data_IF_632654315186
#
_entry.id   IF_632654315186
#
_cell.length_a   1.000
_cell.length_b   1.000
_cell.length_c   1.000
_cell.angle_alpha   90.00
_cell.angle_beta   90.00
_cell.angle_gamma   90.00
#
_symmetry.space_group_name_H-M   'P 1'
#
loop_
_entity.id
_entity.type
_entity.pdbx_description
1 polymer ?
#
# COMPACT_ATOMS: atom_id res chain seq x y z
N UNK A 1 -2.28 61.05 11.61
CA UNK A 1 -0.74 60.57 12.24
C UNK A 1 -1.27 59.84 13.25
N UNK A 2 -0.74 58.51 13.23
CA UNK A 2 -0.36 57.59 12.30
C UNK A 2 -1.25 56.35 12.55
N UNK A 3 -1.55 55.60 10.91
CA UNK A 3 -1.58 54.11 11.16
C UNK A 3 -0.91 52.85 12.08
N UNK A 4 -1.57 51.91 12.41
CA UNK A 4 -1.51 50.61 12.59
C UNK A 4 -2.42 49.96 11.79
N UNK A 5 -2.46 49.43 10.78
CA UNK A 5 -3.06 47.75 10.19
C UNK A 5 -2.50 46.96 11.47
N UNK A 6 -3.38 45.74 11.23
CA UNK A 6 -3.02 44.27 12.32
C UNK A 6 -4.27 43.51 11.86
N UNK A 7 -4.46 43.03 10.55
CA UNK A 7 -4.25 41.52 9.99
C UNK A 7 -5.35 40.98 10.84
N UNK A 8 -6.38 40.50 9.74
CA UNK A 8 -7.33 39.78 9.60
C UNK A 8 -7.02 38.28 9.36
N UNK A 9 -6.57 37.53 10.68
CA UNK A 9 -6.37 36.38 10.43
C UNK A 9 -7.35 35.52 10.41
N UNK A 10 -8.12 35.39 9.31
CA UNK A 10 -9.03 34.46 8.97
C UNK A 10 -8.48 32.58 10.01
N UNK A 11 -9.18 32.41 10.92
CA UNK A 11 -9.14 31.06 11.34
C UNK A 11 -9.86 29.91 10.35
N UNK A 12 -8.53 29.56 9.62
CA UNK A 12 -9.63 28.04 8.91
C UNK A 12 -8.94 26.91 9.78
N UNK A 13 -10.62 26.55 10.26
CA UNK A 13 -10.62 25.34 11.07
C UNK A 13 -10.76 23.73 10.19
N UNK A 14 -9.37 23.29 10.27
CA UNK A 14 -9.18 22.21 9.11
C UNK A 14 -9.59 21.08 10.41
N UNK A 15 -11.04 20.52 10.20
CA UNK A 15 -11.13 19.33 10.45
C UNK A 15 -11.08 18.07 10.32
N UNK A 16 -9.76 17.54 10.77
CA UNK A 16 -8.97 16.31 10.37
C UNK A 16 -10.42 15.23 10.46
N UNK A 17 -10.62 14.55 9.75
CA UNK A 17 -11.45 12.94 10.18
C UNK A 17 -10.68 11.79 10.13
N UNK A 18 -10.29 11.39 11.07
CA UNK A 18 -9.30 10.66 11.82
C UNK A 18 -10.39 9.32 10.96
N UNK A 19 -9.85 8.44 10.32
CA UNK A 19 -10.62 7.36 9.45
C UNK A 19 -9.58 6.64 10.14
N UNK A 20 -10.15 5.66 11.30
CA UNK A 20 -9.46 4.78 11.82
C UNK A 20 -9.91 3.33 11.30
N UNK A 21 -8.93 3.11 10.42
CA UNK A 21 -9.08 1.66 10.00
C UNK A 21 -10.01 0.16 10.50
N UNK A 22 -10.93 0.14 10.56
CA UNK A 22 -11.66 -1.07 10.98
C UNK A 22 -11.56 -2.20 10.39
N UNK A 23 -10.97 -3.61 10.41
CA UNK A 23 -11.21 -4.54 10.06
C UNK A 23 -12.10 -5.12 10.79
N UNK A 24 -13.14 -5.45 10.23
CA UNK A 24 -14.27 -6.20 10.80
C UNK A 24 -14.43 -7.26 10.11
N UNK A 25 -14.33 -8.49 10.55
CA UNK A 25 -14.22 -9.67 9.96
C UNK A 25 -15.54 -10.14 10.11
N UNK A 26 -16.46 -9.82 9.75
CA UNK A 26 -17.88 -10.50 9.87
C UNK A 26 -18.10 -12.04 9.08
N UNK A 27 -18.27 -13.06 9.71
CA UNK A 27 -18.26 -14.90 9.12
C UNK A 27 -19.85 -14.47 9.11
N UNK A 28 -20.32 -15.41 7.94
CA UNK A 28 -21.88 -16.30 7.80
C UNK A 28 -23.00 -15.53 7.05
N UNK A 29 -23.52 -16.55 5.67
CA UNK A 29 -23.31 -17.65 5.44
C UNK A 29 -24.22 -17.95 4.04
N UNK A 30 -23.95 -19.22 4.01
CA UNK A 30 -24.47 -19.81 2.30
C UNK A 30 -25.35 -19.11 1.38
N UNK A 31 -25.51 -19.61 -0.30
CA UNK A 31 -25.30 -21.16 -0.52
C UNK A 31 -25.33 -20.71 -2.45
N UNK A 32 -24.44 -21.43 -3.26
CA UNK A 32 -24.49 -21.74 -4.24
C UNK A 32 -23.33 -23.12 -4.88
N UNK A 33 -23.66 -23.98 -5.65
CA UNK A 33 -22.83 -24.75 -6.34
C UNK A 33 -22.74 -24.48 -7.66
N UNK A 34 -21.67 -23.50 -8.33
CA UNK A 34 -21.01 -23.41 -9.85
C UNK A 34 -19.88 -23.86 -10.23
N UNK A 35 -19.67 -25.03 -10.22
CA UNK A 35 -18.60 -25.70 -11.23
C UNK A 35 -18.13 -24.87 -12.66
N UNK A 36 -16.92 -24.75 -12.47
CA UNK A 36 -15.83 -24.58 -13.59
C UNK A 36 -15.03 -25.67 -14.16
N UNK A 37 -15.41 -26.22 -15.25
CA UNK A 37 -14.19 -27.38 -15.69
C UNK A 37 -12.82 -26.67 -16.22
N UNK A 38 -11.26 -27.05 -16.37
CA UNK A 38 -10.85 -26.83 -16.79
C UNK A 38 -10.76 -26.46 -18.17
N UNK A 39 -10.41 -25.26 -18.83
CA UNK A 39 -9.63 -25.48 -20.09
C UNK A 39 -8.78 -24.23 -19.81
N UNK A 40 -7.50 -24.88 -19.99
CA UNK A 40 -5.95 -24.26 -19.78
C UNK A 40 -6.25 -22.12 -20.73
N UNK A 41 -6.34 -21.30 -19.74
CA UNK A 41 -5.95 -20.20 -20.28
C UNK A 41 -4.78 -19.28 -20.74
N UNK A 42 -4.96 -19.52 -22.22
CA UNK A 42 -3.53 -18.38 -23.00
C UNK A 42 -3.44 -17.08 -22.36
N UNK A 43 -1.98 -16.69 -22.64
CA UNK A 43 -1.09 -15.24 -22.34
C UNK A 43 -2.04 -14.08 -23.01
N UNK A 44 -2.84 -13.81 -22.53
CA UNK A 44 -3.77 -12.54 -23.44
C UNK A 44 -4.54 -12.51 -23.18
N UNK A 45 -5.67 -13.04 -21.88
CA UNK A 45 -7.33 -12.82 -21.72
C UNK A 45 -7.20 -11.41 -21.00
N UNK A 46 -8.68 -10.94 -21.43
CA UNK A 46 -8.77 -9.69 -20.98
C UNK A 46 -9.12 -9.94 -19.84
N UNK A 47 -8.12 -9.49 -18.99
CA UNK A 47 -8.01 -9.28 -17.33
C UNK A 47 -8.93 -8.38 -16.84
N UNK A 48 -9.30 -6.81 -17.65
CA UNK A 48 -10.83 -5.75 -17.75
C UNK A 48 -11.73 -6.56 -17.37
N UNK A 49 -12.49 -7.44 -18.04
CA UNK A 49 -13.23 -8.17 -17.77
C UNK A 49 -13.47 -9.08 -16.89
N UNK A 50 -12.85 -9.70 -16.34
CA UNK A 50 -12.69 -10.10 -14.76
C UNK A 50 -13.12 -9.08 -13.28
N UNK A 51 -12.01 -8.59 -13.41
CA UNK A 51 -11.98 -6.92 -12.75
C UNK A 51 -12.76 -6.32 -12.49
N UNK A 52 -13.87 -6.44 -13.51
CA UNK A 52 -15.17 -4.91 -14.13
C UNK A 52 -16.20 -5.71 -13.12
N UNK A 53 -16.09 -7.29 -13.45
CA UNK A 53 -17.67 -7.71 -13.37
C UNK A 53 -18.14 -8.19 -11.80
N UNK A 54 -17.80 -7.07 -10.74
CA UNK A 54 -18.35 -7.40 -9.30
C UNK A 54 -17.47 -5.73 -8.61
N UNK A 55 -18.17 -4.60 -8.77
CA UNK A 55 -17.95 -3.80 -8.01
C UNK A 55 -17.63 -4.08 -6.56
N UNK A 56 -16.38 -3.59 -6.30
CA UNK A 56 -15.57 -3.77 -4.60
C UNK A 56 -16.17 -5.06 -3.84
N UNK A 57 -15.37 -5.78 -4.68
CA UNK A 57 -14.85 -7.59 -3.96
C UNK A 57 -13.86 -7.55 -3.91
N UNK A 58 -12.79 -8.15 -3.51
CA UNK A 58 -11.43 -9.09 -3.41
C UNK A 58 -11.91 -10.79 -3.88
N UNK A 59 -12.57 -10.89 -5.41
CA UNK A 59 -12.77 -12.20 -5.88
C UNK A 59 -11.19 -12.83 -5.92
N UNK A 60 -11.18 -13.85 -5.08
CA UNK A 60 -9.85 -14.44 -5.42
C UNK A 60 -9.80 -15.57 -6.52
N UNK A 61 -10.76 -15.49 -6.86
CA UNK A 61 -11.13 -16.55 -8.40
C UNK A 61 -10.51 -16.31 -9.84
N UNK A 62 -9.92 -15.45 -9.88
CA UNK A 62 -8.74 -15.82 -10.94
C UNK A 62 -7.30 -15.29 -11.59
N UNK A 63 -6.60 -15.97 -10.32
CA UNK A 63 -5.15 -15.16 -10.50
C UNK A 63 -4.54 -16.24 -11.68
N UNK A 64 -4.42 -15.21 -12.86
CA UNK A 64 -3.92 -15.53 -14.34
C UNK A 64 -2.57 -16.84 -13.88
N UNK A 65 -2.73 -17.50 -14.51
CA UNK A 65 -1.49 -19.12 -14.63
C UNK A 65 0.01 -18.89 -14.53
N UNK A 66 0.33 -17.35 -15.52
CA UNK A 66 1.37 -16.83 -15.80
C UNK A 66 1.72 -16.15 -14.54
N UNK A 67 1.04 -15.29 -13.88
CA UNK A 67 0.96 -14.58 -12.86
C UNK A 67 1.62 -15.35 -11.74
N UNK A 68 0.35 -16.59 -11.11
CA UNK A 68 0.84 -17.47 -10.81
C UNK A 68 2.03 -18.20 -10.64
N UNK A 69 2.80 -18.72 -11.69
CA UNK A 69 4.08 -19.15 -11.95
C UNK A 69 5.30 -18.18 -11.86
N UNK A 70 5.09 -17.12 -12.23
CA UNK A 70 6.05 -15.46 -11.79
C UNK A 70 6.49 -15.37 -10.61
N UNK A 71 5.14 -15.60 -9.52
CA UNK A 71 5.22 -15.09 -8.15
C UNK A 71 5.89 -16.92 -7.57
N UNK A 72 5.51 -17.71 -7.82
CA UNK A 72 6.03 -18.89 -7.16
C UNK A 72 7.37 -19.09 -7.30
N UNK A 73 7.67 -18.53 -8.45
CA UNK A 73 9.53 -18.48 -8.80
C UNK A 73 9.98 -17.06 -7.78
N UNK A 74 9.64 -16.64 -7.39
CA UNK A 74 9.98 -15.62 -6.21
C UNK A 74 10.44 -16.54 -5.06
N UNK A 75 9.95 -17.31 -5.33
CA UNK A 75 10.24 -17.77 -3.35
C UNK A 75 11.29 -19.27 -3.88
N UNK A 76 12.33 -19.28 -3.26
CA UNK A 76 13.21 -20.16 -3.47
C UNK A 76 12.52 -21.61 -2.60
N UNK A 77 11.33 -21.97 -3.09
CA UNK A 77 10.80 -23.24 -2.46
C UNK A 77 11.21 -24.86 -2.65
N UNK A 78 12.68 -24.70 -1.99
CA UNK A 78 13.11 -26.13 -1.96
C UNK A 78 12.03 -27.23 -1.99
N UNK A 79 12.15 -28.34 -2.75
CA UNK A 79 11.73 -29.35 -2.87
C UNK A 79 10.97 -30.03 -2.00
N UNK A 80 11.83 -30.00 -0.93
CA UNK A 80 11.37 -30.22 0.63
C UNK A 80 10.14 -30.10 1.28
N UNK A 81 10.41 -28.50 0.92
CA UNK A 81 9.14 -27.56 1.66
C UNK A 81 8.22 -27.59 0.91
N UNK A 82 7.41 -27.95 0.67
CA UNK A 82 5.46 -27.81 0.44
C UNK A 82 5.20 -26.75 0.81
N UNK A 83 5.60 -25.55 0.49
CA UNK A 83 5.40 -24.50 0.81
C UNK A 83 4.49 -24.42 -0.03
N UNK A 84 2.45 -24.84 -0.33
CA UNK A 84 1.97 -24.67 -1.73
C UNK A 84 1.59 -22.80 -1.21
N UNK A 85 1.96 -21.99 -2.00
CA UNK A 85 1.29 -20.99 -2.33
C UNK A 85 -0.12 -21.15 -2.44
N UNK A 86 -1.10 -20.72 -1.85
CA UNK A 86 -2.41 -20.44 -2.37
C UNK A 86 -2.74 -19.54 -3.34
N UNK A 87 -3.35 -19.48 -4.38
CA UNK A 87 -3.86 -18.39 -5.01
C UNK A 87 -4.42 -17.36 -4.57
N UNK A 88 -5.16 -17.87 -3.75
CA UNK A 88 -5.94 -17.08 -2.78
C UNK A 88 -5.17 -16.06 -1.59
N UNK A 89 -3.75 -16.47 -1.60
CA UNK A 89 -2.99 -15.56 -0.77
C UNK A 89 -2.36 -14.42 -1.90
N UNK A 90 -3.22 -14.45 -3.27
CA UNK A 90 -2.26 -13.51 -3.99
C UNK A 90 -3.53 -12.61 -4.15
N UNK A 91 -3.10 -11.27 -3.87
CA UNK A 91 -3.99 -10.09 -4.42
C UNK A 91 -3.30 -9.25 -5.07
N UNK A 92 -4.24 -8.98 -5.72
CA UNK A 92 -3.74 -8.12 -7.61
C UNK A 92 -5.15 -7.21 -7.71
N UNK A 93 -4.34 -6.11 -8.18
CA UNK A 93 -5.10 -4.72 -8.27
C UNK A 93 -4.52 -4.06 -9.95
N UNK A 94 -5.96 -4.01 -10.93
CA UNK A 94 -5.86 -3.51 -12.33
C UNK A 94 -4.86 -1.92 -12.17
N UNK A 95 -3.82 -1.15 -12.25
CA UNK A 95 -3.32 -0.09 -12.42
C UNK A 95 -3.29 0.54 -14.00
N UNK A 96 -3.17 1.86 -13.87
CA UNK A 96 -3.01 2.69 -15.54
C UNK A 96 -2.49 3.54 -14.85
N UNK A 97 -0.92 3.69 -14.40
CA UNK A 97 -0.08 4.37 -14.13
C UNK A 97 0.65 4.88 -15.54
N UNK A 98 0.77 4.24 -16.24
CA UNK A 98 0.95 4.57 -17.63
C UNK A 98 0.04 4.03 -18.83
N UNK A 99 -0.06 5.09 -19.88
CA UNK A 99 -0.85 4.80 -21.19
C UNK A 99 0.37 3.41 -21.99
N UNK A 100 -0.54 2.90 -21.79
CA UNK A 100 0.28 1.41 -22.66
C UNK A 100 -1.01 0.56 -23.68
N UNK A 101 -0.30 -0.21 -24.52
CA UNK A 101 -1.22 -1.01 -25.02
C UNK A 101 -2.39 -1.89 -24.31
N UNK A 102 -1.53 -2.22 -22.75
CA UNK A 102 -2.66 -2.91 -21.96
C UNK A 102 -2.97 -2.39 -20.73
N UNK A 103 -3.33 -2.80 -19.48
CA UNK A 103 -3.10 -2.32 -18.05
C UNK A 103 -2.19 -2.77 -17.72
N UNK A 104 -1.83 -2.20 -16.37
CA UNK A 104 -0.53 -2.88 -15.54
C UNK A 104 -1.35 -3.45 -14.51
N UNK A 105 -0.65 -4.40 -13.47
CA UNK A 105 -1.20 -5.38 -13.06
C UNK A 105 0.00 -5.26 -11.72
N UNK A 106 -0.56 -4.53 -10.66
CA UNK A 106 -0.10 -4.93 -9.35
C UNK A 106 -0.42 -6.17 -8.57
N UNK A 107 0.51 -6.63 -7.79
CA UNK A 107 0.32 -8.03 -6.81
C UNK A 107 0.98 -7.82 -6.08
N UNK A 108 0.55 -8.48 -5.19
CA UNK A 108 1.65 -8.99 -3.90
C UNK A 108 0.93 -10.23 -3.34
N UNK A 109 1.94 -10.69 -2.35
CA UNK A 109 1.90 -12.21 -1.66
C UNK A 109 2.34 -11.67 -0.28
N UNK A 110 2.14 -12.11 0.34
CA UNK A 110 2.43 -12.11 2.01
C UNK A 110 2.65 -13.83 2.96
N UNK A 111 3.60 -13.88 3.17
CA UNK A 111 3.69 -15.63 3.44
C UNK A 111 3.71 -15.79 5.21
N UNK A 112 4.34 -14.85 5.52
CA UNK A 112 4.53 -14.31 6.83
C UNK A 112 5.07 -13.01 7.25
N UNK A 113 5.27 -12.82 8.18
CA UNK A 113 6.03 -11.66 8.66
C UNK A 113 7.47 -11.29 8.33
N UNK A 114 8.05 -11.92 7.71
CA UNK A 114 9.39 -11.49 6.92
C UNK A 114 9.09 -11.92 5.41
N UNK A 115 8.49 -13.05 4.95
CA UNK A 115 8.66 -13.12 3.57
C UNK A 115 7.65 -12.49 2.43
N UNK A 116 7.76 -11.87 1.51
CA UNK A 116 6.13 -11.50 0.63
C UNK A 116 7.35 -10.79 -0.24
N UNK A 117 5.94 -10.39 -1.56
CA UNK A 117 6.76 -9.66 -2.41
C UNK A 117 5.42 -8.71 -3.02
N UNK A 118 6.21 -7.45 -3.00
CA UNK A 118 5.22 -6.90 -4.13
C UNK A 118 5.89 -6.72 -5.58
N UNK A 119 5.13 -6.65 -6.54
CA UNK A 119 4.87 -6.77 -7.96
C UNK A 119 4.30 -6.09 -8.42
N UNK A 120 4.96 -5.23 -9.72
CA UNK A 120 4.33 -4.52 -10.48
C UNK A 120 4.47 -4.92 -12.22
N UNK A 121 3.74 -5.16 -12.97
CA UNK A 121 3.88 -6.06 -14.16
C UNK A 121 3.42 -4.75 -15.16
N UNK A 122 4.21 -4.59 -16.73
CA UNK A 122 3.57 -4.27 -17.26
C UNK A 122 3.42 -5.05 -18.51
N UNK A 123 2.25 -5.20 -19.42
CA UNK A 123 1.80 -5.67 -20.77
C UNK A 123 3.01 -5.06 -22.21
N UNK A 124 4.26 -5.96 -22.53
CA UNK A 124 4.86 -4.92 -23.49
C UNK A 124 5.09 -6.26 -24.40
N UNK A 125 5.19 -6.31 -25.86
CA UNK A 125 5.41 -7.32 -26.80
C UNK A 125 4.76 -8.63 -26.76
N UNK A 126 3.25 -8.67 -26.40
CA UNK A 126 2.32 -9.63 -25.93
C UNK A 126 2.37 -10.18 -24.88
N UNK A 127 2.95 -9.78 -23.92
CA UNK A 127 3.10 -10.65 -22.85
C UNK A 127 3.31 -9.49 -21.18
N UNK A 128 2.77 -9.85 -20.39
CA UNK A 128 4.07 -9.14 -19.28
C UNK A 128 4.48 -9.02 -18.62
N UNK A 129 5.31 -8.23 -18.27
CA UNK A 129 6.60 -8.38 -17.74
C UNK A 129 6.80 -7.54 -17.04
N UNK A 130 7.53 -8.13 -15.69
CA UNK A 130 8.06 -7.24 -14.64
C UNK A 130 8.55 -5.89 -14.24
N UNK A 131 8.24 -4.97 -14.09
CA UNK A 131 9.12 -3.55 -13.75
C UNK A 131 9.41 -2.98 -12.65
N UNK A 132 8.76 -4.02 -11.64
CA UNK A 132 9.25 -3.50 -10.34
C UNK A 132 8.55 -4.23 -9.34
N UNK A 133 9.80 -4.49 -8.18
CA UNK A 133 9.69 -5.49 -7.07
C UNK A 133 10.23 -4.99 -6.04
N UNK A 134 9.98 -5.64 -4.71
CA UNK A 134 9.99 -5.02 -3.78
C UNK A 134 9.59 -6.73 -2.70
N UNK A 135 10.84 -7.29 -2.16
CA UNK A 135 10.98 -8.08 -1.46
C UNK A 135 10.68 -7.85 -0.06
N UNK A 136 9.22 -7.52 0.11
CA UNK A 136 8.60 -7.97 1.24
C UNK A 136 7.31 -7.84 1.81
N UNK A 137 6.93 -8.42 3.22
CA UNK A 137 5.66 -8.68 3.01
C UNK A 137 4.33 -7.70 3.18
N UNK A 138 3.48 -7.36 2.28
CA UNK A 138 2.84 -6.31 2.00
C UNK A 138 1.45 -6.24 2.94
N UNK A 139 1.02 -5.31 3.43
CA UNK A 139 0.05 -5.34 4.37
C UNK A 139 -1.08 -4.90 4.00
N UNK A 140 -1.12 -4.22 2.99
CA UNK A 140 -2.21 -3.11 2.40
C UNK A 140 -2.06 -2.65 1.07
N UNK A 141 -2.76 -2.17 0.20
CA UNK A 141 -2.53 -1.60 -1.40
C UNK A 141 -3.68 -0.55 -1.52
N UNK A 142 -3.79 0.30 -1.77
CA UNK A 142 -4.36 1.56 -2.38
C UNK A 142 -3.99 2.02 -3.78
N UNK A 143 -5.01 2.52 -4.45
CA UNK A 143 -4.68 3.04 -6.02
C UNK A 143 -4.74 4.37 -5.60
N UNK A 144 -4.18 5.45 -5.99
CA UNK A 144 -4.75 7.42 -5.84
C UNK A 144 -4.96 7.66 -7.49
N UNK A 145 -5.92 8.17 -7.45
CA UNK A 145 -5.63 9.28 -8.66
C UNK A 145 -6.64 8.40 -9.38
N UNK A 146 -7.36 8.56 -10.68
CA UNK A 146 -8.59 7.91 -11.43
C UNK A 146 -9.15 8.09 -12.59
N UNK A 147 -8.96 9.49 -12.60
CA UNK A 147 -9.89 10.64 -13.89
C UNK A 147 -9.10 11.81 -14.51
N UNK A 148 -8.39 11.43 -15.53
CA UNK A 148 -7.69 12.47 -16.07
C UNK A 148 -6.21 13.33 -15.56
N UNK A 149 -5.78 12.18 -14.46
CA UNK A 149 -4.81 12.85 -13.84
C UNK A 149 -3.86 11.52 -13.25
N UNK A 150 -2.42 11.98 -13.17
CA UNK A 150 -1.55 10.58 -12.81
C UNK A 150 -2.11 9.84 -11.91
N UNK A 151 -1.94 8.33 -11.96
CA UNK A 151 -2.28 7.35 -10.72
C UNK A 151 -0.66 7.03 -10.41
N UNK A 152 -1.42 6.80 -8.60
CA UNK A 152 0.09 6.23 -8.24
C UNK A 152 -0.76 5.01 -6.92
N UNK A 153 0.41 4.04 -7.04
CA UNK A 153 -0.18 3.43 -6.39
C UNK A 153 0.50 3.67 -4.67
N UNK A 154 -0.22 3.52 -3.39
CA UNK A 154 0.29 3.34 -2.10
C UNK A 154 -0.03 2.22 -1.69
N UNK A 155 1.40 1.53 -1.23
CA UNK A 155 1.21 0.33 -0.26
C UNK A 155 2.00 0.17 1.26
N UNK A 156 1.61 -0.28 2.01
CA UNK A 156 2.55 -0.99 3.38
C UNK A 156 3.25 -1.86 3.38
N UNK A 157 4.56 -2.05 3.30
CA UNK A 157 5.46 -3.32 3.71
C UNK A 157 6.59 -3.13 4.73
N UNK A 158 7.03 -4.39 5.03
CA UNK A 158 7.85 -3.97 6.39
C UNK A 158 7.94 -5.47 7.05
N UNK A 159 9.01 -5.69 7.89
CA UNK A 159 9.09 -7.00 8.66
C UNK A 159 8.90 -6.79 9.84
N UNK A 160 8.27 -7.67 10.86
CA UNK A 160 7.81 -7.88 12.01
C UNK A 160 8.63 -9.04 12.91
N UNK A 161 8.92 -9.21 13.99
CA UNK A 161 9.28 -9.98 14.46
C UNK A 161 9.10 -9.99 16.49
N UNK A 162 9.50 -10.94 17.28
CA UNK A 162 9.03 -10.87 18.90
C UNK A 162 9.95 -9.92 19.37
N UNK A 163 8.38 -8.76 19.59
CA UNK A 163 8.88 -7.22 20.39
C UNK A 163 9.17 -6.26 19.10
N UNK A 164 9.36 -6.36 17.94
CA UNK A 164 9.86 -5.43 17.04
C UNK A 164 8.89 -5.58 15.94
N UNK A 165 8.48 -4.20 15.26
CA UNK A 165 7.68 -4.16 14.12
C UNK A 165 7.96 -2.88 13.39
N UNK A 166 8.68 -2.96 12.21
CA UNK A 166 8.80 -1.35 11.73
C UNK A 166 8.04 -1.96 9.91
N UNK A 167 7.20 -1.09 10.11
CA UNK A 167 6.68 -0.85 8.61
C UNK A 167 6.53 0.26 7.52
N UNK A 168 6.76 0.88 6.65
CA UNK A 168 7.17 1.65 6.09
C UNK A 168 5.91 1.66 4.93
N UNK A 169 5.29 3.46 4.45
CA UNK A 169 4.59 3.23 3.25
C UNK A 169 5.23 3.25 2.32
N UNK A 170 5.13 2.88 0.83
CA UNK A 170 5.64 3.36 -0.23
C UNK A 170 4.43 3.81 -1.57
N UNK A 171 5.15 5.19 -1.97
CA UNK A 171 4.25 5.56 -2.88
C UNK A 171 5.27 5.26 -4.35
N UNK A 172 4.12 5.00 -5.19
CA UNK A 172 4.95 4.16 -6.41
C UNK A 172 4.24 5.15 -7.63
N UNK A 173 5.07 5.20 -8.46
CA UNK A 173 4.75 5.98 -9.75
C UNK A 173 5.19 6.13 -11.51
N UNK A 174 4.44 6.30 -12.22
CA UNK A 174 5.15 6.09 -13.47
C UNK A 174 6.45 7.31 -13.91
N UNK A 175 7.26 7.70 -13.60
CA UNK A 175 8.27 8.51 -14.29
C UNK A 175 9.11 8.67 -15.69
N UNK A 176 9.82 9.97 -16.06
CA UNK A 176 10.60 9.34 -16.98
C UNK A 176 11.39 8.50 -17.41
N UNK A 177 12.00 7.89 -15.80
CA UNK A 177 12.83 6.73 -15.55
C UNK A 177 12.24 5.73 -15.32
N UNK A 178 10.66 5.30 -15.34
CA UNK A 178 10.38 3.99 -15.66
C UNK A 178 9.34 4.33 -14.07
N UNK A 179 9.12 2.85 -13.46
CA UNK A 179 8.31 3.11 -12.11
C UNK A 179 9.24 3.29 -11.02
N UNK A 180 8.64 3.94 -10.52
CA UNK A 180 9.95 4.63 -9.35
C UNK A 180 9.09 4.68 -7.58
N UNK A 181 9.38 4.51 -6.69
CA UNK A 181 9.42 4.94 -5.36
C UNK A 181 9.51 6.49 -5.42
N UNK A 182 8.39 7.04 -5.28
CA UNK A 182 8.62 8.67 -5.54
C UNK A 182 7.98 9.62 -4.00
N UNK A 183 8.17 8.23 -2.99
CA UNK A 183 7.80 8.84 -2.03
C UNK A 183 7.68 7.21 -0.91
N UNK A 184 8.86 7.51 0.45
CA UNK A 184 8.34 6.60 1.46
C UNK A 184 8.34 7.22 2.64
N UNK A 185 8.10 6.56 3.33
CA UNK A 185 7.83 7.10 5.12
C UNK A 185 7.67 6.37 6.61
N UNK A 186 7.63 6.40 7.46
CA UNK A 186 7.27 5.33 8.85
C UNK A 186 5.66 5.20 8.69
N UNK A 187 4.73 3.82 8.60
CA UNK A 187 3.65 3.36 8.72
C UNK A 187 3.17 2.96 9.80
N UNK A 188 4.24 2.01 10.82
CA UNK A 188 4.23 1.97 11.69
C UNK A 188 5.91 0.95 12.35
N UNK A 189 5.83 1.53 13.73
CA UNK A 189 6.86 1.08 14.77
C UNK A 189 6.74 0.72 15.74
N UNK A 190 7.23 -0.79 16.12
CA UNK A 190 6.80 -1.18 17.75
C UNK A 190 7.94 -1.45 18.44
N UNK A 191 8.75 -1.15 19.05
CA UNK A 191 9.90 -1.09 20.26
C UNK A 191 9.54 -1.45 21.42
N UNK A 192 9.20 -3.29 21.77
CA UNK A 192 8.62 -3.67 22.99
C UNK A 192 9.73 -4.81 23.41
N UNK A 193 11.10 -4.42 23.26
CA UNK A 193 12.20 -5.49 23.85
C UNK A 193 12.70 -4.94 24.80
N UNK A 194 12.79 -3.46 25.14
CA UNK A 194 13.18 -2.79 25.74
C UNK A 194 12.47 -1.54 26.38
N UNK A 195 12.78 -1.47 27.26
CA UNK A 195 11.79 0.06 28.60
C UNK A 195 12.70 1.21 27.78
N UNK A 196 11.92 2.32 27.44
CA UNK A 196 10.35 2.68 27.89
C UNK A 196 9.77 2.03 26.60
N UNK A 197 8.78 0.73 26.45
CA UNK A 197 8.03 0.84 25.09
C UNK A 197 7.92 1.55 24.55
N UNK A 198 8.25 1.21 23.17
CA UNK A 198 7.78 2.65 22.12
C UNK A 198 6.78 2.33 21.05
N UNK A 199 5.86 2.42 20.54
CA UNK A 199 4.62 2.92 18.96
C UNK A 199 5.11 4.42 18.50
N UNK A 200 5.49 3.81 17.10
CA UNK A 200 4.72 4.99 16.07
C UNK A 200 3.37 4.61 15.52
N UNK A 201 2.72 5.33 15.08
CA UNK A 201 1.86 5.29 14.15
C UNK A 201 1.66 6.33 12.85
N UNK A 202 2.14 5.79 11.91
CA UNK A 202 2.05 6.58 10.79
C UNK A 202 0.45 6.63 10.28
N UNK A 203 0.43 7.88 9.62
CA UNK A 203 -0.90 8.30 8.94
C UNK A 203 -0.09 9.28 7.11
N UNK A 204 -0.84 8.66 6.38
CA UNK A 204 -0.84 9.36 4.84
C UNK A 204 -1.83 9.47 4.15
N UNK A 205 -1.79 10.91 3.67
CA UNK A 205 -2.97 11.10 3.28
C UNK A 205 -2.61 11.92 1.73
N UNK A 206 -2.97 11.53 0.12
CA UNK A 206 -3.05 12.43 -0.34
C UNK A 206 -4.18 13.35 -1.01
N UNK A 207 -3.91 14.55 -1.23
CA UNK A 207 -4.93 15.45 -1.89
C UNK A 207 -5.31 15.00 -3.37
N UNK A 208 -6.22 15.27 -3.93
CA UNK A 208 -7.62 14.41 -4.91
C UNK A 208 -6.96 14.52 -6.07
N UNK A 209 -5.93 16.07 -6.27
CA UNK A 209 -4.86 16.50 -7.54
C UNK A 209 -3.61 15.31 -7.30
N UNK A 210 -3.43 14.56 -5.93
CA UNK A 210 -2.19 13.95 -6.46
C UNK A 210 -1.08 14.85 -5.98
N UNK A 211 -0.83 16.28 -5.84
CA UNK A 211 -0.01 17.13 -5.66
C UNK A 211 0.35 17.55 -4.21
N UNK A 212 -0.43 17.02 -3.20
CA UNK A 212 0.22 17.43 -1.82
C UNK A 212 0.25 16.39 -1.26
N UNK A 213 1.30 15.84 -0.37
CA UNK A 213 0.88 14.72 0.83
C UNK A 213 1.04 15.13 2.11
N UNK A 214 0.22 14.47 2.96
CA UNK A 214 0.14 15.59 4.40
C UNK A 214 0.55 13.98 5.21
N UNK A 215 1.89 14.10 5.65
CA UNK A 215 2.34 12.59 6.32
C UNK A 215 2.39 13.43 8.08
N UNK A 216 1.67 12.08 8.57
CA UNK A 216 1.64 12.61 10.05
C UNK A 216 2.38 11.30 10.92
N UNK A 217 2.97 11.31 12.15
CA UNK A 217 2.86 10.60 12.97
C UNK A 217 2.44 10.22 15.03
N UNK A 218 2.32 9.79 14.73
CA UNK A 218 1.81 9.79 16.59
C UNK A 218 2.93 8.71 17.51
N UNK A 219 3.74 9.74 17.79
CA UNK A 219 4.70 8.58 18.89
C UNK A 219 4.39 8.71 20.43
N UNK A 220 4.20 7.12 21.03
CA UNK A 220 3.50 6.48 22.39
C UNK A 220 4.64 6.18 22.89
N UNK A 221 5.23 6.67 23.94
CA UNK A 221 6.06 5.73 24.87
C UNK A 221 5.16 5.16 26.08
N UNK A 222 5.54 3.92 26.56
CA UNK A 222 5.00 3.15 27.68
C UNK A 222 6.34 3.01 28.49
N UNK A 223 5.85 3.50 29.90
CA UNK A 223 6.90 2.99 31.14
C UNK A 223 6.88 1.51 31.44
N UNK A 224 5.20 1.27 31.54
CA UNK A 224 5.08 -0.02 32.52
C UNK A 224 3.83 -0.40 31.17
N UNK A 225 3.93 -0.93 30.32
CA UNK A 225 2.79 -1.29 29.25
C UNK A 225 1.85 -2.60 29.10
N UNK A 226 2.66 -3.35 30.46
CA UNK A 226 1.65 -4.67 31.09
C UNK A 226 0.34 -4.27 31.86
N UNK A 227 0.62 -2.89 32.37
CA UNK A 227 -0.41 -2.55 33.06
C UNK A 227 -1.72 -1.70 31.78
N UNK A 228 -1.46 -1.28 31.13
CA UNK A 228 -2.42 -0.43 30.29
C UNK A 228 -1.62 -0.19 28.60
N UNK A 229 -1.87 -0.91 27.72
CA UNK A 229 -1.47 -0.29 26.72
C UNK A 229 -2.29 0.51 25.69
N UNK A 230 -3.25 0.73 26.63
CA UNK A 230 -4.41 1.79 26.02
C UNK A 230 -3.71 3.42 26.24
N UNK A 231 -3.59 3.72 27.36
CA UNK A 231 -2.73 4.85 28.23
C UNK A 231 -1.39 4.59 27.80
N UNK A 232 -1.03 5.76 26.88
CA UNK A 232 0.67 5.93 26.80
C UNK A 232 1.19 7.42 27.86
N UNK A 233 1.90 6.65 28.33
CA UNK A 233 2.65 7.89 29.53
C UNK A 233 3.09 9.61 28.82
N UNK A 234 3.80 9.37 27.38
CA UNK A 234 3.79 10.13 26.53
C UNK A 234 3.15 10.03 24.94
N UNK A 235 2.83 11.46 24.43
CA UNK A 235 2.37 11.17 23.43
C UNK A 235 3.50 12.49 22.58
N UNK A 236 3.77 12.27 21.28
CA UNK A 236 4.09 13.41 20.55
C UNK A 236 3.77 13.26 19.04
N UNK A 237 3.29 14.55 18.41
CA UNK A 237 2.55 14.20 17.08
C UNK A 237 3.83 15.00 16.40
N UNK A 238 3.73 14.52 14.90
CA UNK A 238 4.64 15.27 14.00
C UNK A 238 3.63 15.76 12.71
N UNK A 239 3.56 16.59 11.71
CA UNK A 239 2.59 16.71 10.51
C UNK A 239 3.84 17.31 9.94
N UNK A 240 4.35 16.47 8.58
CA UNK A 240 4.83 17.22 7.32
C UNK A 240 4.07 16.91 6.17
N UNK A 241 4.12 18.32 5.43
CA UNK A 241 3.45 18.84 4.31
C UNK A 241 5.04 18.35 3.06
N UNK A 242 4.30 17.63 2.10
CA UNK A 242 4.97 17.34 0.75
C UNK A 242 4.38 17.59 -0.03
N UNK A 243 5.23 18.96 -1.16
CA UNK A 243 4.87 18.77 -2.35
C UNK A 243 4.91 17.89 -3.88
N UNK A 244 4.55 17.97 -4.57
CA UNK A 244 5.04 16.80 -5.72
C UNK A 244 5.69 18.15 -6.59
N UNK A 245 7.10 17.76 -6.80
CA UNK A 245 8.17 18.39 -7.32
C UNK A 245 7.84 17.97 -9.45
N UNK A 246 7.37 18.47 -10.27
CA UNK A 246 7.32 17.69 -11.37
C UNK A 246 8.98 17.79 -11.85
N UNK A 247 9.71 18.33 -12.00
CA UNK A 247 11.21 17.88 -12.36
C UNK A 247 11.53 16.84 -11.41
N UNK A 248 11.79 16.65 -10.41
CA UNK A 248 11.96 15.87 -9.54
C UNK A 248 11.58 14.44 -9.33
N UNK A 249 10.39 14.47 -9.85
CA UNK A 249 9.23 13.56 -9.93
C UNK A 249 8.96 13.06 -8.71
N UNK A 250 8.78 13.56 -7.32
CA UNK A 250 8.96 13.17 -6.13
C UNK A 250 8.31 14.33 -5.00
N UNK A 251 7.71 13.58 -4.20
CA UNK A 251 7.27 14.43 -3.49
C UNK A 251 8.52 14.89 -2.68
N UNK A 252 8.64 16.74 -2.19
CA UNK A 252 9.54 17.09 -1.30
C UNK A 252 9.10 18.15 -0.52
N UNK A 253 9.67 18.17 1.10
CA UNK A 253 9.00 18.94 2.40
C UNK A 253 8.80 19.84 1.75
N UNK A 254 8.15 20.50 1.86
CA UNK A 254 7.41 21.88 1.73
C UNK A 254 8.46 22.72 2.82
N UNK A 255 9.69 23.48 2.35
CA UNK A 255 9.95 24.82 3.36
C UNK A 255 9.30 25.35 3.95
N UNK A 256 8.99 25.46 5.56
CA UNK A 256 8.14 26.65 6.32
C UNK A 256 8.70 27.88 6.22
#
# INVERSE_FOLDING_TARGET
>A
MAEEEGGNVKKVIFLSIVLAVFFLSGCNNSNNPGNPGKEGNKPGEDISSVINSKGGQNSAEFVPDWLYQSLLAKFDLDAENELELPREAITLAQVNMKNSAGPQIAAYVTLDRVEGYFLLYEFAEGNYKEVYSLHQPVYGLQVYGGWGGKQMIAFVSGHGGTGYQENYFHLISYTKDGYKEIWSGLAEKMEFVQLPYRRTVGSLNLSMDNQLLIYSTMNHEYAKPEEDITNPDRVAKSVELYRYDPQAEQFVASSN
#
